data_IF_850815806361
#
_entry.id   IF_850815806361
#
_cell.length_a   1.000
_cell.length_b   1.000
_cell.length_c   1.000
_cell.angle_alpha   90.00
_cell.angle_beta   90.00
_cell.angle_gamma   90.00
#
_symmetry.space_group_name_H-M   'P 1'
#
loop_
_entity.id
_entity.type
_entity.pdbx_description
1 polymer ?
#
# COMPACT_ATOMS: atom_id res chain seq x y z
N UNK A 1 -16.28 -7.63 11.38
CA UNK A 1 -17.46 -8.64 11.43
C UNK A 1 -18.12 -6.71 10.81
N UNK A 2 -19.48 -6.92 9.59
CA UNK A 2 -20.14 -5.90 9.74
C UNK A 2 -21.32 -6.12 11.02
N UNK A 3 -21.90 -6.86 11.01
CA UNK A 3 -22.67 -6.88 12.14
C UNK A 3 -22.64 -6.23 13.42
N UNK A 4 -21.60 -6.62 13.62
CA UNK A 4 -20.37 -5.73 15.23
C UNK A 4 -20.90 -4.51 15.09
N UNK A 5 -20.21 -4.40 13.81
CA UNK A 5 -19.78 -2.41 13.76
C UNK A 5 -21.35 -1.43 13.38
N UNK A 6 -22.03 -2.07 13.05
CA UNK A 6 -23.24 -1.98 12.86
C UNK A 6 -24.22 -1.91 14.06
N UNK A 7 -23.72 -3.04 15.01
CA UNK A 7 -24.57 -2.95 15.98
C UNK A 7 -24.46 -2.33 17.35
N UNK A 8 -23.29 -1.38 17.22
CA UNK A 8 -22.86 -0.30 17.81
C UNK A 8 -24.27 0.55 17.96
N UNK A 9 -24.16 1.17 18.92
CA UNK A 9 -24.98 2.41 19.57
C UNK A 9 -23.94 3.35 18.71
N UNK A 10 -25.06 4.25 18.19
CA UNK A 10 -24.34 5.46 16.88
C UNK A 10 -22.98 6.16 17.28
N UNK A 11 -24.01 6.66 18.61
CA UNK A 11 -22.42 7.65 19.29
C UNK A 11 -21.36 7.02 19.39
N UNK A 12 -21.02 5.69 19.78
CA UNK A 12 -19.91 4.33 19.95
C UNK A 12 -19.19 4.33 18.89
N UNK A 13 -20.02 3.93 17.49
CA UNK A 13 -19.45 3.98 16.31
C UNK A 13 -18.93 4.92 15.80
N UNK A 14 -19.78 6.13 16.02
CA UNK A 14 -18.94 7.40 15.06
C UNK A 14 -18.12 7.76 15.83
N UNK A 15 -17.69 7.60 16.86
CA UNK A 15 -16.21 7.81 18.17
C UNK A 15 -15.09 6.41 17.72
N UNK A 16 -15.60 5.62 17.23
CA UNK A 16 -15.04 4.53 17.10
C UNK A 16 -14.31 4.47 15.28
N UNK A 17 -15.26 5.07 14.94
CA UNK A 17 -14.80 5.13 12.99
C UNK A 17 -13.86 6.46 12.95
N UNK A 18 -14.39 7.56 13.86
CA UNK A 18 -13.25 8.83 13.69
C UNK A 18 -12.01 8.25 14.59
N UNK A 19 -11.45 7.67 15.62
CA UNK A 19 -10.45 7.18 16.03
C UNK A 19 -9.60 6.12 14.92
N UNK A 20 -10.48 5.29 14.47
CA UNK A 20 -10.06 4.80 13.12
C UNK A 20 -9.42 5.53 11.98
N UNK A 21 -10.14 6.37 11.53
CA UNK A 21 -9.58 7.76 10.77
C UNK A 21 -8.34 8.23 10.99
N UNK A 22 -8.17 9.21 12.30
CA UNK A 22 -7.72 9.32 13.08
C UNK A 22 -6.20 8.85 13.39
N UNK A 23 -6.25 7.58 13.79
CA UNK A 23 -4.90 6.65 13.68
C UNK A 23 -4.38 6.51 12.36
N UNK A 24 -5.19 6.24 11.22
CA UNK A 24 -4.99 5.51 10.37
C UNK A 24 -4.08 7.00 9.47
N UNK A 25 -5.08 8.00 9.74
CA UNK A 25 -3.97 9.12 9.30
C UNK A 25 -2.52 9.04 9.65
N UNK A 26 -2.31 9.38 10.99
CA UNK A 26 -1.40 9.56 11.82
C UNK A 26 -0.16 8.27 11.42
N UNK A 27 -0.37 7.10 11.35
CA UNK A 27 0.07 6.17 11.39
C UNK A 27 1.02 6.66 9.49
N UNK A 28 -0.13 6.78 8.41
CA UNK A 28 0.59 6.91 7.31
C UNK A 28 1.35 7.69 7.35
N UNK A 29 1.26 9.00 7.90
CA UNK A 29 2.30 9.99 8.13
C UNK A 29 3.88 9.91 8.35
N UNK A 30 3.78 8.59 9.56
CA UNK A 30 4.96 8.15 10.15
C UNK A 30 5.75 6.90 9.12
N UNK A 31 4.89 6.39 8.50
CA UNK A 31 5.30 4.98 7.57
C UNK A 31 7.15 5.70 6.72
N UNK A 32 7.19 6.91 6.03
CA UNK A 32 8.47 7.74 5.62
C UNK A 32 9.33 7.57 6.63
N UNK A 33 9.02 8.02 7.51
CA UNK A 33 10.36 8.24 8.52
C UNK A 33 10.67 7.09 9.12
N UNK A 34 9.86 6.16 9.31
CA UNK A 34 10.23 4.76 9.54
C UNK A 34 10.86 3.85 8.52
N UNK A 35 10.42 4.12 7.63
CA UNK A 35 11.50 3.51 6.46
C UNK A 35 12.95 3.93 5.97
N UNK A 36 12.85 5.21 6.38
CA UNK A 36 14.34 6.08 6.42
C UNK A 36 15.30 5.16 7.44
N UNK A 37 14.50 5.39 8.36
CA UNK A 37 15.34 4.99 9.84
C UNK A 37 15.58 3.45 9.64
N UNK A 38 14.73 2.39 9.35
CA UNK A 38 15.00 1.21 8.84
C UNK A 38 15.95 1.05 8.07
N UNK A 39 15.88 1.97 6.64
CA UNK A 39 16.72 1.84 5.70
C UNK A 39 18.35 1.56 6.23
N UNK A 40 18.20 3.20 7.15
CA UNK A 40 19.50 2.89 7.63
C UNK A 40 20.35 1.94 8.68
N UNK A 41 19.45 1.97 9.19
CA UNK A 41 19.67 0.41 10.46
C UNK A 41 20.21 -0.95 9.77
N UNK A 42 19.89 -1.22 8.50
CA UNK A 42 20.47 -2.27 7.49
C UNK A 42 21.51 -1.87 7.31
N UNK A 43 21.55 -0.51 6.77
CA UNK A 43 23.40 -0.14 6.62
C UNK A 43 24.67 -0.29 8.11
N UNK A 44 24.07 0.28 9.10
CA UNK A 44 24.42 0.27 10.51
C UNK A 44 25.12 -1.28 10.72
N UNK A 45 23.96 -2.15 10.80
CA UNK A 45 24.38 -3.72 10.36
C UNK A 45 25.13 -4.08 9.29
N UNK A 46 26.01 -3.34 8.03
CA UNK A 46 26.70 -3.60 7.31
C UNK A 46 25.48 -4.63 6.12
N UNK A 47 24.88 -4.03 5.87
CA UNK A 47 23.78 -4.59 4.58
C UNK A 47 24.29 -3.86 3.71
N UNK A 48 24.02 -4.28 2.52
CA UNK A 48 24.21 -3.45 1.24
C UNK A 48 23.02 -3.46 0.55
N UNK A 49 22.22 -1.78 0.06
CA UNK A 49 21.26 -1.51 -0.30
C UNK A 49 21.68 -1.47 -1.94
N UNK A 50 20.98 -1.98 -2.90
CA UNK A 50 21.03 -2.65 -4.11
C UNK A 50 19.92 -1.45 -4.66
N UNK A 51 20.45 -0.28 -5.72
CA UNK A 51 19.70 0.80 -6.57
C UNK A 51 19.27 0.13 -8.25
N UNK A 52 18.27 -0.15 -8.44
CA UNK A 52 17.83 -0.49 -10.04
C UNK A 52 18.35 1.08 -10.68
N UNK A 53 19.18 0.52 -11.74
CA UNK A 53 18.67 1.63 -12.85
C UNK A 53 17.31 1.57 -13.39
N UNK A 54 16.63 2.38 -14.30
CA UNK A 54 15.80 2.53 -15.10
C UNK A 54 15.57 1.27 -15.81
N UNK A 55 16.45 1.76 -16.43
CA UNK A 55 16.60 -0.44 -17.74
C UNK A 55 16.09 -1.58 -16.69
N UNK A 56 16.91 -1.26 -15.54
CA UNK A 56 17.04 -2.67 -14.41
C UNK A 56 15.30 -2.47 -14.09
N UNK A 57 14.77 -1.58 -13.26
CA UNK A 57 13.70 -0.97 -13.08
C UNK A 57 12.60 -1.76 -14.47
N UNK A 58 12.52 -1.36 -15.10
CA UNK A 58 11.78 -1.55 -16.71
C UNK A 58 11.71 -2.89 -16.86
N UNK A 59 13.16 -3.76 -16.81
CA UNK A 59 13.13 -5.04 -16.75
C UNK A 59 12.55 -6.13 -15.92
N UNK A 60 12.08 -5.68 -15.00
CA UNK A 60 11.39 -6.10 -13.61
C UNK A 60 10.22 -6.15 -13.53
N UNK A 61 9.32 -4.76 -14.69
CA UNK A 61 8.20 -4.23 -14.54
C UNK A 61 7.34 -5.29 -15.75
N UNK A 62 8.51 -5.64 -16.45
CA UNK A 62 7.75 -6.27 -17.92
C UNK A 62 7.82 -7.71 -17.80
N UNK A 63 8.52 -8.41 -16.63
CA UNK A 63 9.05 -9.62 -16.48
C UNK A 63 7.51 -9.95 -15.63
N UNK A 64 7.21 -9.19 -14.66
CA UNK A 64 6.34 -9.54 -13.65
C UNK A 64 4.62 -8.82 -13.91
N UNK A 65 4.66 -7.51 -14.98
CA UNK A 65 3.71 -7.00 -15.60
C UNK A 65 2.27 -8.46 -16.16
N UNK A 66 2.78 -9.15 -16.66
CA UNK A 66 2.11 -10.49 -17.00
C UNK A 66 1.25 -11.38 -16.03
N UNK A 67 1.90 -11.20 -14.79
CA UNK A 67 0.98 -11.59 -14.19
C UNK A 67 -0.75 -11.24 -14.14
N UNK A 68 -0.92 -10.14 -13.60
CA UNK A 68 -1.90 -9.07 -13.78
C UNK A 68 -3.14 -10.02 -15.21
N UNK A 69 -2.84 -10.23 -16.02
CA UNK A 69 -3.64 -10.62 -17.22
C UNK A 69 -3.94 -12.13 -16.60
N UNK A 70 -3.18 -13.28 -16.23
CA UNK A 70 -3.72 -14.41 -15.29
C UNK A 70 -4.68 -14.07 -14.19
N UNK A 71 -5.05 -12.70 -13.76
CA UNK A 71 -5.81 -12.93 -12.62
C UNK A 71 -7.28 -11.71 -13.16
N UNK A 72 -7.09 -11.88 -14.49
CA UNK A 72 -8.20 -10.55 -14.95
C UNK A 72 -9.51 -10.71 -15.14
N UNK A 73 -9.36 -12.21 -15.47
CA UNK A 73 -10.38 -13.34 -14.91
C UNK A 73 -11.20 -13.08 -13.73
N UNK A 74 -10.59 -13.09 -12.77
CA UNK A 74 -10.91 -13.12 -11.21
C UNK A 74 -11.32 -11.82 -10.69
N UNK A 75 -10.31 -11.01 -11.00
CA UNK A 75 -10.26 -9.35 -10.39
C UNK A 75 -11.35 -9.02 -11.37
N UNK A 76 -11.34 -8.88 -12.65
CA UNK A 76 -11.86 -8.07 -13.10
C UNK A 76 -11.06 -6.82 -13.89
N UNK A 77 -11.72 -6.90 -15.24
CA UNK A 77 -10.53 -5.55 -15.97
C UNK A 77 -10.93 -4.27 -16.07
N UNK A 78 -12.06 -4.02 -15.24
CA UNK A 78 -12.35 -2.41 -14.69
C UNK A 78 -11.87 -2.20 -13.60
N UNK A 79 -11.18 -3.21 -12.92
CA UNK A 79 -10.81 -2.91 -11.71
C UNK A 79 -9.77 -2.59 -11.59
N UNK A 80 -9.04 -3.59 -12.75
CA UNK A 80 -7.64 -3.29 -12.87
C UNK A 80 -7.04 -2.08 -13.51
N UNK A 81 -7.66 -1.59 -14.68
CA UNK A 81 -7.57 -0.29 -15.22
C UNK A 81 -7.65 0.46 -13.78
N UNK A 82 -8.89 1.11 -13.27
CA UNK A 82 -9.18 1.65 -12.52
C UNK A 82 -7.59 1.85 -10.89
N UNK A 83 -6.84 1.01 -10.81
CA UNK A 83 -6.05 1.02 -10.04
C UNK A 83 -4.78 1.33 -10.40
N UNK A 84 -4.90 1.24 -12.26
CA UNK A 84 -3.60 1.77 -12.61
C UNK A 84 -3.88 3.39 -13.14
N UNK A 85 -5.10 3.70 -13.17
CA UNK A 85 -5.67 4.99 -13.43
C UNK A 85 -5.59 5.86 -11.80
N UNK A 86 -5.25 5.43 -10.35
CA UNK A 86 -5.09 5.88 -9.54
C UNK A 86 -3.70 5.65 -9.29
N UNK A 87 -2.97 5.10 -10.23
CA UNK A 87 -1.26 5.92 -9.98
C UNK A 87 -1.39 7.41 -10.61
N UNK A 88 -1.63 8.76 -10.01
CA UNK A 88 -0.76 9.67 -10.79
C UNK A 88 0.28 9.92 -10.88
N UNK A 89 0.93 10.63 -12.14
CA UNK A 89 2.29 10.74 -12.59
C UNK A 89 3.31 10.89 -11.16
N UNK A 90 3.63 9.98 -10.77
CA UNK A 90 5.43 10.48 -9.94
C UNK A 90 6.08 11.10 -10.73
#
# INVERSE_FOLDING_TARGET
>A
STEWLNGLKPEVRDQFVKIVDEVTQEANAKVAATEAENRQNILNAGGTIRELSADQRQAWVDAMKPVWTKFEGDIGKDLIDAAVAANGTN
#
